data_IF_287949452582
#
_entry.id   IF_287949452582
#
_cell.length_a   1.000
_cell.length_b   1.000
_cell.length_c   1.000
_cell.angle_alpha   90.00
_cell.angle_beta   90.00
_cell.angle_gamma   90.00
#
_symmetry.space_group_name_H-M   'P 1'
#
loop_
_entity.id
_entity.type
_entity.pdbx_description
1 polymer ?
#
# COMPACT_ATOMS: atom_id res chain seq x y z
N UNK A 1 -40.31 21.83 26.54
CA UNK A 1 -40.17 22.97 24.96
C UNK A 1 -41.45 22.26 24.14
N UNK A 2 -42.85 22.77 23.88
CA UNK A 2 -43.33 22.37 23.27
C UNK A 2 -43.02 22.23 21.84
N UNK A 3 -42.77 21.48 20.83
CA UNK A 3 -42.96 21.38 19.41
C UNK A 3 -43.71 21.90 18.44
N UNK A 4 -43.89 22.60 17.74
CA UNK A 4 -44.92 22.89 16.94
C UNK A 4 -45.63 21.95 16.14
N UNK A 5 -46.65 21.42 15.74
CA UNK A 5 -47.73 20.74 15.41
C UNK A 5 -46.85 20.29 14.17
N UNK A 6 -46.53 21.36 13.32
CA UNK A 6 -45.72 21.38 11.77
C UNK A 6 -44.98 20.44 12.12
N UNK A 7 -44.65 19.79 13.40
CA UNK A 7 -43.75 18.41 13.50
C UNK A 7 -44.14 17.17 13.39
N UNK A 8 -45.77 16.80 13.30
CA UNK A 8 -45.79 15.73 14.08
C UNK A 8 -46.32 14.71 13.09
N UNK A 9 -46.33 13.39 13.18
CA UNK A 9 -46.80 12.14 12.02
C UNK A 9 -46.13 12.23 10.64
N UNK A 10 -46.50 12.76 9.49
CA UNK A 10 -46.21 12.87 8.36
C UNK A 10 -45.43 13.40 7.92
N UNK A 11 -44.82 15.15 8.79
CA UNK A 11 -44.01 15.85 8.64
C UNK A 11 -42.50 15.21 9.19
N UNK A 12 -42.42 14.34 10.10
CA UNK A 12 -41.13 14.54 10.83
C UNK A 12 -40.75 13.28 9.37
N UNK A 13 -41.69 12.32 9.57
CA UNK A 13 -41.13 11.06 8.56
C UNK A 13 -40.35 12.01 7.14
N UNK A 14 -41.07 12.87 6.45
CA UNK A 14 -40.77 13.64 4.97
C UNK A 14 -39.39 14.04 5.66
N UNK A 15 -39.57 15.04 6.56
CA UNK A 15 -37.81 15.53 6.87
C UNK A 15 -36.90 14.65 6.75
N UNK A 16 -37.07 13.34 7.85
CA UNK A 16 -36.33 11.67 7.51
C UNK A 16 -35.97 11.71 6.30
N UNK A 17 -36.97 11.62 5.59
CA UNK A 17 -36.48 11.28 4.29
C UNK A 17 -35.88 12.59 3.25
N UNK A 18 -35.78 13.63 3.26
CA UNK A 18 -35.28 14.87 3.23
C UNK A 18 -33.70 14.62 3.42
N UNK A 19 -33.65 14.72 4.79
CA UNK A 19 -32.41 14.55 5.51
C UNK A 19 -31.40 13.71 5.04
N UNK A 20 -32.33 12.13 4.64
CA UNK A 20 -31.63 11.17 4.40
C UNK A 20 -31.10 11.05 3.27
N UNK A 21 -32.29 11.56 1.78
CA UNK A 21 -31.54 11.76 0.71
C UNK A 21 -30.55 12.90 0.28
N UNK A 22 -30.41 14.06 1.53
CA UNK A 22 -29.50 15.07 1.33
C UNK A 22 -28.14 14.36 1.89
N UNK A 23 -27.78 13.86 2.89
CA UNK A 23 -26.99 12.59 3.13
C UNK A 23 -26.20 11.87 2.11
N UNK A 24 -27.35 11.08 1.69
CA UNK A 24 -26.73 10.29 0.31
C UNK A 24 -26.11 10.84 -0.67
N UNK A 25 -26.92 12.36 -0.82
CA UNK A 25 -26.10 13.00 -2.06
C UNK A 25 -25.04 13.89 -1.46
N UNK A 26 -24.59 14.43 -0.52
CA UNK A 26 -23.38 14.83 -0.03
C UNK A 26 -22.41 13.73 0.09
N UNK A 27 -22.54 12.83 0.39
CA UNK A 27 -21.73 11.10 0.33
C UNK A 27 -21.33 11.00 -1.38
N UNK A 28 -22.22 11.09 -1.67
CA UNK A 28 -21.96 10.56 -3.22
C UNK A 28 -20.94 11.75 -3.21
N UNK A 29 -21.52 13.36 -3.49
CA UNK A 29 -20.77 14.25 -4.73
C UNK A 29 -19.64 14.43 -3.45
N UNK A 30 -19.46 14.35 -2.48
CA UNK A 30 -18.03 14.30 -1.67
C UNK A 30 -17.60 13.13 -2.23
N UNK A 31 -17.51 12.00 -2.05
CA UNK A 31 -16.23 11.12 -2.53
C UNK A 31 -16.26 10.97 -4.19
N UNK A 32 -17.62 11.49 -4.98
CA UNK A 32 -16.60 11.74 -6.38
C UNK A 32 -16.13 12.52 -7.07
N UNK A 33 -16.73 13.87 -6.34
CA UNK A 33 -15.67 15.05 -6.92
C UNK A 33 -15.07 15.50 -6.01
N UNK A 34 -15.50 15.65 -4.32
CA UNK A 34 -14.76 16.12 -3.27
C UNK A 34 -13.41 15.78 -2.98
N UNK A 35 -13.00 14.28 -3.51
CA UNK A 35 -12.21 13.84 -3.58
C UNK A 35 -12.03 13.14 -1.70
N UNK A 36 -13.16 13.50 -1.04
CA UNK A 36 -13.59 12.58 0.23
C UNK A 36 -13.29 11.20 0.61
N UNK A 37 -12.20 10.97 1.16
CA UNK A 37 -11.44 9.65 1.80
C UNK A 37 -11.95 9.22 3.34
N UNK A 38 -12.45 8.52 3.47
CA UNK A 38 -12.31 7.90 4.96
C UNK A 38 -10.79 8.36 5.93
N UNK A 39 -10.94 9.24 7.02
CA UNK A 39 -9.27 9.20 7.38
C UNK A 39 -8.37 7.70 7.74
N UNK A 40 -9.27 6.58 7.80
CA UNK A 40 -8.77 5.14 7.66
C UNK A 40 -7.99 4.52 6.15
N UNK A 41 -9.01 5.47 5.27
CA UNK A 41 -8.63 4.75 4.26
C UNK A 41 -7.46 5.69 3.79
N UNK A 42 -7.67 6.98 3.17
CA UNK A 42 -6.17 7.93 3.65
C UNK A 42 -4.64 7.40 4.62
N UNK A 43 -4.89 6.71 5.35
CA UNK A 43 -3.84 6.39 6.59
C UNK A 43 -3.16 4.88 5.66
N UNK A 44 -4.39 4.05 5.55
CA UNK A 44 -4.12 2.53 4.89
C UNK A 44 -3.26 3.16 3.30
N UNK A 45 -3.66 4.63 2.61
CA UNK A 45 -3.17 4.22 1.50
C UNK A 45 -1.71 5.85 1.55
N UNK A 46 -1.64 6.23 2.81
CA UNK A 46 -0.58 6.68 2.58
C UNK A 46 0.60 5.72 3.35
N UNK A 47 0.49 4.51 4.02
CA UNK A 47 1.29 3.76 4.87
C UNK A 47 1.70 2.71 3.24
N UNK A 48 0.59 2.24 2.63
CA UNK A 48 0.71 1.43 1.35
C UNK A 48 1.79 2.11 0.45
N UNK A 49 1.33 3.32 0.08
CA UNK A 49 2.16 4.45 -0.85
C UNK A 49 3.80 4.40 0.09
N UNK A 50 4.00 4.57 1.08
CA UNK A 50 5.38 5.02 1.81
C UNK A 50 6.07 3.70 1.64
N UNK A 51 5.10 2.73 1.97
CA UNK A 51 5.83 1.26 1.78
C UNK A 51 6.49 1.08 0.48
N UNK A 52 5.80 1.70 -0.52
CA UNK A 52 5.56 0.72 -2.11
C UNK A 52 7.43 1.86 -2.63
N UNK A 53 7.09 3.34 -1.83
CA UNK A 53 8.32 4.03 -2.06
C UNK A 53 9.43 3.78 -1.77
N UNK A 54 9.47 3.40 -0.29
CA UNK A 54 10.56 2.83 0.04
C UNK A 54 11.07 1.57 0.12
N UNK A 55 9.99 0.64 -0.88
CA UNK A 55 10.93 -0.43 -1.40
C UNK A 55 11.61 0.20 -2.86
N UNK A 56 10.67 0.80 -3.59
CA UNK A 56 11.48 0.76 -4.62
C UNK A 56 12.74 2.09 -4.64
N UNK A 57 13.11 2.45 -3.29
CA UNK A 57 14.11 2.97 -3.40
C UNK A 57 15.21 1.87 -2.73
N UNK A 58 14.68 0.88 -1.99
CA UNK A 58 15.88 -0.08 -1.19
C UNK A 58 16.06 -1.47 -2.08
N UNK A 59 15.16 -1.21 -3.37
CA UNK A 59 15.34 -2.71 -4.22
C UNK A 59 16.57 -2.46 -5.24
N UNK A 60 16.72 -1.39 -5.50
CA UNK A 60 18.17 -0.82 -6.42
C UNK A 60 19.74 -1.35 -5.39
N UNK A 61 19.12 -0.61 -3.84
CA UNK A 61 20.48 -0.88 -3.21
C UNK A 61 20.53 -2.09 -2.68
N UNK A 62 19.42 -3.27 -2.37
CA UNK A 62 19.68 -4.85 -2.45
C UNK A 62 20.27 -5.37 -3.46
N UNK A 63 19.84 -4.92 -4.98
CA UNK A 63 20.90 -5.72 -6.03
C UNK A 63 22.00 -5.19 -5.88
N UNK A 64 22.51 -3.88 -5.79
CA UNK A 64 24.16 -3.60 -5.42
C UNK A 64 25.08 -4.54 -4.68
N UNK A 65 24.58 -4.35 -3.38
CA UNK A 65 24.72 -5.28 -2.49
C UNK A 65 24.81 -6.85 -2.74
N UNK A 66 23.44 -7.34 -3.23
CA UNK A 66 24.03 -8.48 -3.93
C UNK A 66 25.27 -8.70 -4.80
N UNK A 67 25.63 -7.53 -5.86
CA UNK A 67 26.26 -7.61 -6.62
C UNK A 67 27.74 -7.74 -6.44
N UNK A 68 28.01 -6.69 -5.34
CA UNK A 68 29.31 -6.74 -4.31
C UNK A 68 29.38 -8.03 -3.81
N UNK A 69 28.72 -8.94 -3.52
CA UNK A 69 29.23 -10.15 -3.07
C UNK A 69 29.84 -11.11 -4.01
N UNK A 70 31.28 -11.66 -3.60
CA UNK A 70 31.83 -12.41 -4.40
C UNK A 70 31.47 -13.47 -4.99
N UNK A 71 29.85 -14.03 -4.64
CA UNK A 71 30.08 -15.19 -5.22
C UNK A 71 28.35 -14.67 -5.73
N UNK A 72 28.13 -13.36 -6.25
CA UNK A 72 26.80 -13.05 -6.66
C UNK A 72 26.36 -13.97 -8.01
N UNK A 73 27.49 -14.70 -8.86
CA UNK A 73 26.71 -15.66 -9.97
C UNK A 73 26.35 -16.75 -9.47
N UNK A 74 27.16 -17.20 -7.97
CA UNK A 74 26.58 -18.25 -8.17
C UNK A 74 25.40 -18.20 -6.89
N UNK A 75 25.27 -17.53 -6.44
CA UNK A 75 23.82 -17.26 -5.04
C UNK A 75 22.90 -16.76 -6.52
N UNK A 76 22.76 -15.93 -7.20
CA UNK A 76 22.07 -15.84 -8.53
C UNK A 76 21.36 -16.75 -8.60
N UNK A 77 22.31 -17.66 -9.39
CA UNK A 77 21.92 -18.84 -9.86
C UNK A 77 20.84 -19.97 -8.89
N UNK A 78 21.60 -19.97 -7.54
CA UNK A 78 20.75 -20.49 -6.42
C UNK A 78 19.48 -20.01 -6.52
N UNK A 79 18.98 -18.68 -6.34
CA UNK A 79 17.91 -18.29 -5.92
C UNK A 79 17.60 -18.05 -7.39
N UNK A 80 17.40 -18.29 -8.29
CA UNK A 80 16.60 -18.47 -9.79
C UNK A 80 16.02 -19.78 -9.78
N UNK A 81 16.46 -20.63 -9.00
CA UNK A 81 15.95 -22.29 -8.74
C UNK A 81 15.09 -21.81 -7.14
N UNK A 82 14.88 -21.45 -6.48
CA UNK A 82 14.34 -21.32 -5.11
C UNK A 82 12.92 -20.81 -5.30
N UNK A 83 12.12 -21.39 -4.58
CA UNK A 83 10.62 -20.78 -5.11
C UNK A 83 10.42 -19.46 -4.25
N UNK A 84 9.26 -18.67 -4.67
CA UNK A 84 9.28 -17.34 -4.16
C UNK A 84 8.65 -17.31 -2.58
N UNK A 85 8.41 -17.94 -1.71
CA UNK A 85 8.53 -18.43 -0.47
C UNK A 85 9.52 -18.81 0.19
N UNK A 86 10.17 -19.03 -0.46
CA UNK A 86 11.75 -19.44 -0.03
C UNK A 86 12.64 -18.43 -0.05
N UNK A 87 12.21 -17.97 -1.43
CA UNK A 87 13.77 -16.42 -1.42
C UNK A 87 13.85 -15.71 0.00
N UNK A 88 12.92 -15.60 0.53
CA UNK A 88 13.14 -14.69 1.76
C UNK A 88 13.94 -15.16 2.94
N UNK A 89 13.99 -16.32 3.11
CA UNK A 89 14.85 -16.83 4.07
C UNK A 89 16.61 -17.13 3.10
N UNK A 90 16.81 -16.76 2.01
CA UNK A 90 18.00 -16.79 0.74
C UNK A 90 18.91 -15.54 1.26
N UNK A 91 17.78 -14.64 1.62
CA UNK A 91 18.46 -13.43 2.13
C UNK A 91 18.46 -12.80 2.87
N UNK A 92 19.71 -12.18 3.54
CA UNK A 92 19.96 -11.78 4.85
C UNK A 92 18.96 -10.64 5.38
N UNK A 93 18.03 -11.19 6.84
CA UNK A 93 16.94 -10.44 7.38
C UNK A 93 17.10 -8.85 6.95
N UNK A 94 18.92 -8.43 6.93
CA UNK A 94 18.96 -7.03 7.34
C UNK A 94 18.88 -6.36 5.91
N UNK A 95 18.77 -6.82 4.56
CA UNK A 95 18.29 -6.38 3.44
C UNK A 95 17.10 -6.25 3.21
N UNK A 96 16.46 -6.80 3.79
CA UNK A 96 15.23 -7.31 3.11
C UNK A 96 13.86 -6.51 3.94
N UNK A 97 14.51 -6.21 5.27
CA UNK A 97 13.21 -5.38 6.47
C UNK A 97 13.72 -3.71 5.85
N UNK A 98 12.33 -3.31 6.50
CA UNK A 98 12.06 -1.92 5.94
C UNK A 98 12.46 -1.30 6.94
N UNK A 99 13.12 -0.14 7.17
CA UNK A 99 13.09 0.58 8.15
C UNK A 99 11.83 0.89 9.21
N UNK A 100 11.87 0.62 10.00
CA UNK A 100 10.91 0.65 11.27
C UNK A 100 10.05 -0.61 11.19
N UNK A 101 10.20 -1.50 10.74
CA UNK A 101 9.55 -2.68 10.69
C UNK A 101 10.67 -4.00 10.94
N UNK A 102 10.30 -5.03 12.06
CA UNK A 102 11.07 -6.28 12.56
C UNK A 102 11.09 -7.55 11.89
N UNK A 103 10.33 -7.64 10.80
CA UNK A 103 10.31 -8.81 9.78
C UNK A 103 10.36 -8.15 8.66
N UNK A 104 10.95 -9.11 7.85
CA UNK A 104 11.70 -8.57 6.23
C UNK A 104 10.91 -8.73 5.11
N UNK A 105 10.06 -7.72 4.80
CA UNK A 105 9.00 -7.68 3.58
C UNK A 105 9.12 -8.11 2.49
N UNK A 106 8.20 -9.37 2.13
CA UNK A 106 8.25 -10.08 1.17
C UNK A 106 8.48 -9.30 -0.42
N UNK A 107 7.09 -8.36 -0.37
CA UNK A 107 7.05 -7.23 -1.44
C UNK A 107 8.74 -6.82 -1.68
N UNK A 108 9.34 -6.55 -0.70
CA UNK A 108 11.17 -5.88 -1.50
C UNK A 108 12.16 -6.80 -1.31
N UNK A 109 11.75 -8.53 -1.44
CA UNK A 109 12.62 -9.49 -1.49
C UNK A 109 12.41 -9.74 -3.37
N UNK A 110 10.77 -9.69 -3.52
CA UNK A 110 10.50 -9.66 -4.93
C UNK A 110 10.70 -8.89 -5.94
N UNK A 111 10.99 -7.90 -5.35
CA UNK A 111 11.14 -6.47 -6.45
C UNK A 111 12.57 -6.26 -6.35
N UNK A 112 13.63 -7.22 -5.16
CA UNK A 112 15.06 -7.27 -5.33
C UNK A 112 15.36 -8.30 -6.86
N UNK A 113 14.63 -9.37 -6.33
CA UNK A 113 15.18 -10.53 -7.35
C UNK A 113 14.17 -9.95 -8.76
N UNK A 114 13.23 -9.18 -8.91
CA UNK A 114 12.92 -8.89 -10.20
C UNK A 114 13.73 -8.16 -10.93
N UNK A 115 13.94 -7.20 -10.06
CA UNK A 115 15.70 -6.15 -10.94
C UNK A 115 16.67 -6.83 -10.57
N UNK A 116 17.11 -8.10 -9.81
CA UNK A 116 18.12 -9.05 -10.08
C UNK A 116 18.31 -9.86 -11.65
N UNK A 117 17.22 -10.35 -12.16
CA UNK A 117 16.73 -11.39 -13.42
C UNK A 117 16.42 -10.39 -14.22
N UNK A 118 15.65 -9.96 -14.43
CA UNK A 118 15.77 -8.66 -15.61
C UNK A 118 16.72 -7.85 -15.28
N UNK A 119 17.41 -7.55 -16.45
CA UNK A 119 18.74 -6.92 -16.10
C UNK A 119 18.80 -5.30 -16.49
N UNK A 120 19.39 -4.65 -15.37
CA UNK A 120 19.82 -3.45 -15.51
C UNK A 120 19.09 -2.26 -15.18
N UNK A 121 17.98 -2.01 -15.76
CA UNK A 121 18.05 -0.39 -15.99
C UNK A 121 15.87 0.24 -15.79
N UNK A 122 14.92 -0.73 -15.57
CA UNK A 122 13.26 -0.69 -16.03
C UNK A 122 12.60 0.58 -15.10
N UNK A 123 13.68 1.09 -14.20
CA UNK A 123 13.17 2.86 -13.45
C UNK A 123 13.99 3.89 -13.74
N UNK A 124 15.25 3.53 -14.13
CA UNK A 124 15.90 5.01 -14.06
C UNK A 124 15.45 5.87 -15.56
N UNK A 125 14.51 6.47 -14.93
CA UNK A 125 14.01 7.59 -15.49
C UNK A 125 12.56 8.23 -15.19
#
# INVERSE_FOLDING_TARGET
MQVPSMLQGESRKRLLQGAAAGAVATIVVGFYWGGWSLGSTADKMAKERSELAVIAALAPVCVDKFRALPDAEAKKVALSKVDSWKRRDEFPKEWVTLPGESYPSSALVDACYTLLLAPKSAALK
#
